data_IF_314582274681
#
_entry.id   IF_314582274681
#
_cell.length_a   1.000
_cell.length_b   1.000
_cell.length_c   1.000
_cell.angle_alpha   90.00
_cell.angle_beta   90.00
_cell.angle_gamma   90.00
#
_symmetry.space_group_name_H-M   'P 1'
#
loop_
_entity.id
_entity.type
_entity.pdbx_description
1 polymer ?
#
# COMPACT_ATOMS: atom_id res chain seq x y z
N UNK A 1 -44.12 -47.00 11.12
CA UNK A 1 -44.89 -46.08 11.30
C UNK A 1 -43.40 -45.78 12.21
N UNK A 2 -42.46 -44.45 11.43
CA UNK A 2 -41.89 -43.99 12.30
C UNK A 2 -41.30 -42.65 11.43
N UNK A 3 -41.50 -41.35 11.95
CA UNK A 3 -41.73 -40.58 11.44
C UNK A 3 -40.22 -39.67 10.99
N UNK A 4 -40.32 -38.85 9.65
CA UNK A 4 -39.31 -38.36 9.24
C UNK A 4 -38.77 -37.42 9.93
N UNK A 5 -37.46 -37.41 10.84
CA UNK A 5 -36.82 -36.24 11.32
C UNK A 5 -36.26 -35.68 9.40
N UNK A 6 -36.92 -34.49 9.48
CA UNK A 6 -36.56 -33.41 8.43
C UNK A 6 -34.75 -33.00 9.43
N UNK A 7 -33.97 -33.22 8.90
CA UNK A 7 -32.69 -32.19 9.43
C UNK A 7 -32.74 -31.52 8.50
N UNK A 8 -33.33 -30.21 8.50
CA UNK A 8 -32.80 -29.08 8.15
C UNK A 8 -31.32 -28.60 8.34
N UNK A 9 -30.60 -29.15 7.43
CA UNK A 9 -29.27 -28.71 7.35
C UNK A 9 -29.05 -27.29 7.21
N UNK A 10 -29.16 -26.70 8.23
CA UNK A 10 -28.87 -24.81 7.66
C UNK A 10 -27.57 -24.82 7.38
N UNK A 11 -27.35 -24.41 6.30
CA UNK A 11 -26.02 -24.35 5.32
C UNK A 11 -25.71 -22.99 5.96
N UNK A 12 -24.23 -23.27 6.35
CA UNK A 12 -23.53 -22.42 6.84
C UNK A 12 -22.51 -20.81 5.85
N UNK A 13 -23.59 -21.39 4.81
CA UNK A 13 -23.07 -20.35 3.26
C UNK A 13 -23.86 -19.34 3.18
N UNK A 14 -24.20 -18.62 4.21
CA UNK A 14 -24.77 -17.50 3.98
C UNK A 14 -24.09 -15.88 4.40
N UNK A 15 -23.17 -15.89 4.94
CA UNK A 15 -22.30 -14.74 5.66
C UNK A 15 -21.09 -14.28 4.74
N UNK A 16 -21.42 -14.68 3.55
CA UNK A 16 -20.35 -14.33 2.20
C UNK A 16 -20.03 -12.52 2.31
N UNK A 17 -19.22 -12.06 3.22
CA UNK A 17 -19.06 -10.85 3.49
C UNK A 17 -19.39 -10.04 2.67
N UNK A 18 -20.10 -9.16 2.44
CA UNK A 18 -20.16 -7.97 1.27
C UNK A 18 -19.16 -6.90 1.11
N UNK A 19 -18.56 -7.12 2.27
CA UNK A 19 -17.08 -6.23 2.14
C UNK A 19 -15.85 -7.14 1.96
N UNK A 20 -15.66 -8.37 1.18
CA UNK A 20 -14.93 -8.91 0.31
C UNK A 20 -14.71 -8.15 -1.08
N UNK A 21 -15.21 -6.97 -0.70
CA UNK A 21 -14.81 -6.35 -2.32
C UNK A 21 -13.24 -6.85 -2.36
N UNK A 22 -12.62 -6.75 -4.01
CA UNK A 22 -11.92 -7.90 -4.21
C UNK A 22 -10.65 -6.69 -3.90
N UNK A 23 -9.63 -6.70 -2.87
CA UNK A 23 -8.88 -5.83 -2.23
C UNK A 23 -7.92 -5.58 -2.93
N UNK A 24 -7.55 -6.29 -4.32
CA UNK A 24 -6.71 -5.61 -5.32
C UNK A 24 -7.52 -5.13 -6.12
N UNK A 25 -8.79 -5.00 -6.59
CA UNK A 25 -9.77 -4.08 -7.53
C UNK A 25 -9.45 -2.40 -6.69
N UNK A 26 -9.54 -2.31 -5.33
CA UNK A 26 -9.83 -1.09 -5.04
C UNK A 26 -8.21 -0.71 -4.59
N UNK A 27 -7.14 -1.08 -4.80
CA UNK A 27 -6.29 -0.83 -4.44
C UNK A 27 -5.62 -0.54 -6.00
N UNK A 28 -5.63 -0.97 -7.38
CA UNK A 28 -5.14 -0.64 -8.50
C UNK A 28 -5.82 1.21 -9.09
N UNK A 29 -7.59 1.18 -8.33
CA UNK A 29 -8.08 2.57 -8.98
C UNK A 29 -7.00 3.35 -7.95
N UNK A 30 -7.14 3.25 -6.42
CA UNK A 30 -6.21 3.95 -5.60
C UNK A 30 -4.81 4.39 -6.10
N UNK A 31 -4.14 3.63 -6.09
CA UNK A 31 -2.71 3.56 -7.39
C UNK A 31 -2.98 4.36 -8.32
N UNK A 32 -3.73 4.53 -8.97
CA UNK A 32 -3.72 5.35 -10.38
C UNK A 32 -4.80 6.83 -9.55
N UNK A 33 -5.68 6.95 -8.64
CA UNK A 33 -5.38 8.14 -8.01
C UNK A 33 -4.42 9.21 -7.72
N UNK A 34 -4.05 8.34 -6.76
CA UNK A 34 -2.69 8.62 -6.35
C UNK A 34 -1.49 9.32 -7.41
N UNK A 35 -1.29 8.38 -8.40
CA UNK A 35 -0.29 9.00 -9.31
C UNK A 35 -0.99 10.14 -10.30
N UNK A 36 -2.49 10.30 -10.47
CA UNK A 36 -2.72 11.58 -10.81
C UNK A 36 -2.70 12.56 -10.08
N UNK A 37 -2.84 12.59 -8.48
CA UNK A 37 -3.01 13.63 -7.44
C UNK A 37 -0.68 14.06 -7.36
N UNK A 38 -0.58 13.18 -7.36
CA UNK A 38 1.35 13.50 -7.40
C UNK A 38 1.76 14.27 -8.70
N UNK A 39 1.20 13.55 -10.06
CA UNK A 39 1.25 14.18 -11.09
C UNK A 39 0.88 16.19 -11.15
N UNK A 40 -0.67 15.98 -10.92
CA UNK A 40 -0.70 17.57 -10.50
C UNK A 40 0.32 18.13 -9.72
N UNK A 41 0.43 17.63 -8.64
CA UNK A 41 1.27 18.42 -7.29
C UNK A 41 2.81 18.41 -7.86
N UNK A 42 3.47 17.80 -9.04
CA UNK A 42 4.48 17.90 -9.74
C UNK A 42 4.91 18.88 -10.82
N UNK A 43 3.39 19.02 -11.28
CA UNK A 43 3.09 20.32 -12.15
C UNK A 43 2.84 21.68 -11.58
N UNK A 44 1.99 21.44 -10.21
CA UNK A 44 2.04 23.35 -9.42
C UNK A 44 3.04 23.27 -8.86
N UNK A 45 3.91 22.94 -8.39
CA UNK A 45 5.17 22.63 -7.84
C UNK A 45 6.35 22.99 -9.37
N UNK A 46 6.16 22.87 -9.83
CA UNK A 46 7.09 22.82 -11.14
C UNK A 46 6.88 25.18 -11.54
N UNK A 47 5.62 24.45 -11.82
CA UNK A 47 4.91 26.09 -12.31
C UNK A 47 5.70 26.78 -11.12
N UNK A 48 4.94 26.75 -9.56
CA UNK A 48 5.52 28.04 -8.93
C UNK A 48 7.24 27.80 -8.61
N UNK A 49 8.02 27.16 -8.91
CA UNK A 49 9.73 27.22 -8.70
C UNK A 49 9.97 27.78 -10.43
N UNK A 50 9.07 27.66 -11.49
CA UNK A 50 9.31 28.72 -12.71
C UNK A 50 8.99 30.15 -12.22
N UNK A 51 8.02 30.13 -11.83
CA UNK A 51 7.16 31.60 -11.04
C UNK A 51 8.62 32.32 -9.92
N UNK A 52 9.03 31.60 -9.21
CA UNK A 52 10.06 32.16 -8.27
C UNK A 52 11.34 32.59 -9.02
N UNK A 53 12.07 31.39 -10.38
CA UNK A 53 13.16 31.61 -10.94
C UNK A 53 12.73 33.03 -11.53
N UNK A 54 11.57 33.19 -12.30
CA UNK A 54 11.23 34.40 -13.20
C UNK A 54 11.32 35.70 -12.50
N UNK A 55 10.68 35.66 -11.24
CA UNK A 55 10.76 36.97 -10.40
C UNK A 55 12.32 37.02 -9.96
N UNK A 56 13.04 36.08 -9.72
CA UNK A 56 14.55 36.34 -9.21
C UNK A 56 15.07 36.76 -10.19
N UNK A 57 15.01 36.45 -11.46
CA UNK A 57 15.92 37.74 -12.93
C UNK A 57 15.34 38.72 -12.96
N UNK A 58 14.05 39.13 -12.59
CA UNK A 58 13.40 40.64 -12.81
C UNK A 58 13.50 41.76 -11.86
N UNK A 59 13.78 41.24 -10.41
CA UNK A 59 13.87 42.03 -9.24
C UNK A 59 15.27 41.87 -8.04
N UNK A 60 16.45 42.37 -9.42
CA UNK A 60 17.34 41.70 -9.11
C UNK A 60 17.97 42.28 -7.33
N UNK A 61 18.30 42.07 -6.50
CA UNK A 61 17.98 42.97 -5.08
C UNK A 61 19.02 41.91 -4.61
N UNK A 62 20.32 42.05 -4.41
CA UNK A 62 21.97 41.50 -3.99
C UNK A 62 21.77 40.95 -2.95
N UNK A 63 21.18 41.42 -2.12
CA UNK A 63 21.06 41.16 -0.45
C UNK A 63 19.55 39.60 -0.08
N UNK A 64 18.85 39.40 -1.13
CA UNK A 64 18.26 38.11 -0.63
C UNK A 64 18.64 37.00 -1.94
N UNK A 65 19.25 37.28 -2.67
CA UNK A 65 20.24 36.02 -3.37
C UNK A 65 20.40 34.69 -2.27
N UNK A 66 20.78 35.01 -1.42
CA UNK A 66 21.53 33.74 -0.76
C UNK A 66 20.00 32.71 -0.21
N UNK A 67 18.85 33.72 0.22
CA UNK A 67 17.96 32.84 1.01
C UNK A 67 16.98 32.42 -0.44
N UNK A 68 16.85 33.04 -1.45
CA UNK A 68 16.32 32.71 -2.56
C UNK A 68 17.02 31.60 -3.54
N UNK A 69 17.99 30.77 -3.13
CA UNK A 69 18.40 30.26 -3.82
C UNK A 69 18.62 28.89 -2.68
N UNK A 70 18.22 28.78 -1.42
CA UNK A 70 18.07 27.97 -0.71
C UNK A 70 16.91 27.64 -0.80
N UNK A 71 15.35 28.47 -0.85
CA UNK A 71 14.17 27.54 -0.86
C UNK A 71 14.23 27.34 -2.81
N UNK A 72 15.14 27.75 -3.42
CA UNK A 72 14.80 27.28 -4.97
C UNK A 72 15.84 25.93 -5.07
N UNK A 73 16.92 25.44 -4.08
CA UNK A 73 17.63 24.02 -3.92
C UNK A 73 16.51 23.33 -3.13
N UNK A 74 15.72 23.82 -2.05
CA UNK A 74 14.77 23.06 -1.13
C UNK A 74 13.73 22.19 -2.66
N UNK A 75 13.37 23.36 -2.90
CA UNK A 75 12.50 22.93 -3.48
C UNK A 75 12.70 22.13 -4.96
N UNK A 76 13.92 22.49 -5.72
CA UNK A 76 14.43 21.46 -6.53
C UNK A 76 14.59 19.96 -5.78
N UNK A 77 15.25 19.66 -4.74
CA UNK A 77 15.42 18.60 -4.15
C UNK A 77 14.22 17.46 -4.08
N UNK A 78 13.08 18.56 -3.26
CA UNK A 78 11.60 18.15 -3.19
C UNK A 78 10.82 17.40 -4.25
N UNK A 79 11.11 18.06 -5.71
CA UNK A 79 10.73 17.88 -6.72
C UNK A 79 11.04 16.66 -7.39
N UNK A 80 12.52 16.11 -7.27
CA UNK A 80 13.28 15.11 -7.67
C UNK A 80 12.64 13.94 -6.84
N UNK A 81 12.72 14.59 -5.48
CA UNK A 81 12.01 13.03 -4.47
C UNK A 81 10.72 12.99 -4.66
N UNK A 82 9.50 13.82 -5.22
CA UNK A 82 8.35 13.32 -5.27
C UNK A 82 8.24 12.36 -7.16
N UNK A 83 8.94 13.03 -7.81
CA UNK A 83 9.21 12.31 -8.95
C UNK A 83 9.65 11.05 -8.86
N UNK A 84 10.72 10.66 -8.14
CA UNK A 84 11.26 9.38 -7.91
C UNK A 84 9.64 8.60 -7.02
N UNK A 85 8.54 9.14 -5.88
CA UNK A 85 7.78 8.35 -5.63
C UNK A 85 6.50 8.13 -6.78
N UNK A 86 7.31 9.20 -7.46
CA UNK A 86 5.59 8.76 -9.02
C UNK A 86 5.89 7.58 -9.55
N UNK A 87 7.43 7.84 -10.05
CA UNK A 87 8.49 5.97 -10.34
C UNK A 87 7.47 4.89 -9.72
N UNK A 88 7.81 5.34 -8.53
CA UNK A 88 8.03 4.09 -7.23
C UNK A 88 6.27 3.22 -7.22
N UNK A 89 5.75 4.43 -7.15
CA UNK A 89 4.12 4.08 -7.53
C UNK A 89 3.75 3.77 -8.92
N UNK A 90 4.54 3.98 -9.92
CA UNK A 90 4.19 3.50 -11.47
C UNK A 90 4.37 2.04 -11.58
N UNK A 91 6.18 1.42 -10.78
CA UNK A 91 6.32 0.45 -11.22
C UNK A 91 5.53 -0.45 -10.01
N UNK A 92 5.09 -0.21 -8.85
CA UNK A 92 4.31 -0.70 -8.09
C UNK A 92 3.01 -1.21 -8.74
N UNK A 93 2.47 0.00 -9.41
CA UNK A 93 0.99 -0.30 -10.03
C UNK A 93 1.28 -1.49 -11.19
N UNK A 94 2.03 -1.48 -11.68
CA UNK A 94 3.11 -2.72 -12.77
C UNK A 94 3.36 -4.05 -12.75
N UNK A 95 3.52 -3.92 -11.15
CA UNK A 95 3.81 -5.02 -9.85
C UNK A 95 3.04 -5.63 -9.33
N UNK A 96 1.74 -5.01 -9.10
CA UNK A 96 0.61 -5.82 -8.46
C UNK A 96 -0.25 -6.57 -9.95
N UNK A 97 -0.14 -5.91 -10.98
CA UNK A 97 -0.88 -6.62 -12.13
C UNK A 97 0.13 -7.95 -12.50
N UNK A 98 1.59 -8.13 -12.20
CA UNK A 98 1.99 -8.99 -12.45
C UNK A 98 1.80 -10.29 -11.51
N UNK A 99 0.92 -9.87 -10.38
CA UNK A 99 0.45 -10.99 -9.24
C UNK A 99 1.78 -11.72 -8.39
N UNK A 100 2.72 -10.83 -8.16
CA UNK A 100 4.09 -11.02 -7.53
C UNK A 100 3.89 -10.76 -6.16
N UNK A 101 3.04 -11.84 -5.41
CA UNK A 101 2.67 -10.93 -3.81
C UNK A 101 4.36 -11.19 -3.17
N UNK A 102 5.20 -11.89 -3.47
CA UNK A 102 6.59 -11.55 -2.20
C UNK A 102 6.77 -10.70 -2.50
N UNK A 103 7.28 -9.38 -3.61
CA UNK A 103 7.50 -8.03 -3.77
C UNK A 103 7.02 -7.31 -2.78
N UNK A 104 5.78 -7.03 -2.07
CA UNK A 104 4.90 -6.26 -1.33
C UNK A 104 5.69 -5.85 -0.34
N UNK A 105 6.21 -6.64 0.39
CA UNK A 105 6.42 -6.59 1.75
C UNK A 105 7.77 -5.18 1.46
N UNK A 106 8.89 -5.69 0.73
CA UNK A 106 10.02 -4.87 0.30
C UNK A 106 9.48 -3.03 -0.24
N UNK A 107 8.03 -3.31 -1.04
CA UNK A 107 7.93 -1.90 -1.13
C UNK A 107 6.84 -0.81 0.08
N UNK A 108 6.58 -1.89 0.47
CA UNK A 108 5.81 -1.37 2.17
C UNK A 108 7.02 -0.74 2.68
N UNK A 109 7.96 -1.12 2.91
CA UNK A 109 8.73 -0.11 3.40
C UNK A 109 9.43 0.88 3.19
N UNK A 110 10.02 0.73 1.39
CA UNK A 110 10.19 2.06 0.99
C UNK A 110 8.99 2.81 0.81
N UNK A 111 7.94 2.59 0.94
CA UNK A 111 6.61 3.66 0.90
C UNK A 111 6.71 4.74 1.99
N UNK A 112 6.74 3.47 2.99
CA UNK A 112 6.74 4.28 4.57
C UNK A 112 7.86 5.10 4.96
N UNK A 113 9.72 5.02 4.23
CA UNK A 113 10.42 6.12 4.26
C UNK A 113 10.15 6.59 3.69
N UNK A 114 9.30 7.05 2.28
CA UNK A 114 9.03 8.24 1.53
C UNK A 114 8.36 9.13 2.31
N UNK A 115 7.28 8.44 3.03
CA UNK A 115 5.92 9.10 3.65
C UNK A 115 6.64 9.87 4.77
N UNK A 116 7.82 9.14 5.45
CA UNK A 116 8.68 9.76 6.74
C UNK A 116 9.50 11.03 6.13
N UNK A 117 10.21 10.72 4.60
CA UNK A 117 10.95 12.02 4.44
C UNK A 117 10.21 13.04 3.84
N UNK A 118 9.07 12.58 3.41
CA UNK A 118 8.17 13.47 2.90
C UNK A 118 7.25 14.48 3.64
N UNK A 119 6.86 13.17 5.23
CA UNK A 119 6.61 14.46 6.14
C UNK A 119 7.85 16.03 6.76
N UNK A 120 8.95 15.30 6.61
CA UNK A 120 9.90 15.91 6.98
C UNK A 120 10.79 17.05 6.09
N UNK A 121 10.28 16.96 4.95
CA UNK A 121 10.39 18.05 3.60
C UNK A 121 9.43 18.92 3.93
N UNK A 122 8.18 18.60 4.31
CA UNK A 122 7.05 19.33 4.28
C UNK A 122 7.56 20.36 5.76
N UNK A 123 7.79 19.51 6.69
CA UNK A 123 7.79 20.14 8.13
C UNK A 123 8.95 21.42 7.64
N UNK A 124 9.99 21.06 7.26
CA UNK A 124 11.47 22.13 6.78
C UNK A 124 10.63 23.44 5.94
N UNK A 125 9.58 23.46 5.07
CA UNK A 125 9.18 24.02 4.13
C UNK A 125 8.10 25.06 4.78
N UNK A 126 7.67 24.30 5.58
CA UNK A 126 6.71 25.24 6.74
C UNK A 126 7.58 26.11 7.85
N UNK A 127 8.64 25.72 8.38
CA UNK A 127 8.88 26.24 8.98
C UNK A 127 10.29 27.48 8.34
N UNK A 128 10.54 27.68 6.74
CA UNK A 128 11.12 28.66 6.21
C UNK A 128 10.03 29.32 6.28
N UNK A 129 8.69 28.97 5.72
CA UNK A 129 7.59 29.91 5.33
C UNK A 129 7.26 30.41 6.56
N UNK A 130 7.53 30.04 8.16
CA UNK A 130 6.93 30.60 9.29
C UNK A 130 7.87 31.77 9.38
N UNK A 131 9.35 31.50 8.85
CA UNK A 131 10.48 32.69 9.39
C UNK A 131 10.33 33.54 8.18
N UNK A 132 9.86 33.29 7.22
CA UNK A 132 9.57 34.05 6.17
C UNK A 132 8.62 35.44 6.41
N UNK A 133 7.43 34.73 6.90
CA UNK A 133 5.99 35.49 7.65
C UNK A 133 6.98 36.17 8.79
N UNK A 134 7.34 35.67 10.34
CA UNK A 134 7.72 36.49 11.06
C UNK A 134 9.05 37.73 10.63
N UNK A 135 9.61 37.89 9.72
CA UNK A 135 10.44 38.81 9.22
C UNK A 135 9.56 39.65 8.40
N UNK A 136 8.28 39.64 8.01
CA UNK A 136 7.51 41.13 8.04
C UNK A 136 7.86 41.03 6.46
N UNK A 137 8.43 40.25 5.41
CA UNK A 137 8.92 40.61 3.95
C UNK A 137 7.72 39.77 2.91
N UNK A 138 6.59 38.87 3.67
CA UNK A 138 5.88 38.97 3.00
C UNK A 138 4.34 39.49 2.51
N UNK A 139 4.32 39.93 1.14
CA UNK A 139 3.12 40.98 0.52
C UNK A 139 1.63 39.47 0.56
N UNK A 140 1.00 40.22 0.45
CA UNK A 140 -0.60 39.64 0.68
C UNK A 140 -0.81 38.23 -0.14
N UNK A 141 -0.36 38.65 -1.52
CA UNK A 141 -0.07 37.74 -2.52
C UNK A 141 0.73 36.09 -2.40
N UNK A 142 1.66 37.02 -1.69
CA UNK A 142 2.62 35.60 -1.06
C UNK A 142 1.74 34.75 -0.32
N UNK A 143 0.86 35.28 0.64
CA UNK A 143 0.30 34.77 1.53
C UNK A 143 -0.74 33.44 1.32
N UNK A 144 -1.58 34.35 0.36
CA UNK A 144 -2.36 33.08 -0.23
C UNK A 144 -1.58 32.58 -0.99
N UNK A 145 -0.48 32.56 -1.83
CA UNK A 145 0.03 31.32 -2.52
C UNK A 145 0.40 30.09 -1.30
N UNK A 146 1.14 30.98 -0.35
CA UNK A 146 1.26 29.86 1.15
C UNK A 146 0.62 29.27 1.56
N UNK A 147 -0.57 29.53 1.78
CA UNK A 147 -2.32 29.01 2.34
C UNK A 147 -2.40 27.68 1.36
N UNK A 148 -2.67 27.85 0.64
CA UNK A 148 -2.71 27.01 -1.11
C UNK A 148 -1.77 26.03 -0.51
N UNK A 149 -0.50 26.12 -0.79
CA UNK A 149 0.55 25.09 -0.43
C UNK A 149 0.72 24.59 0.50
N UNK A 150 0.22 25.04 1.83
CA UNK A 150 -0.20 24.54 2.99
C UNK A 150 -1.35 23.47 2.80
N UNK A 151 -2.51 23.75 2.26
CA UNK A 151 -3.57 23.15 2.23
C UNK A 151 -3.05 21.85 1.35
N UNK A 152 -2.44 22.17 0.08
CA UNK A 152 -2.07 21.22 -0.84
C UNK A 152 -1.12 20.12 -0.15
N UNK A 153 -0.08 20.33 0.76
CA UNK A 153 0.78 19.43 1.51
C UNK A 153 -0.14 18.83 2.54
N UNK A 154 -1.13 19.38 2.79
CA UNK A 154 -2.10 18.40 4.07
C UNK A 154 -2.79 17.28 3.13
N UNK A 155 -3.17 17.60 1.93
CA UNK A 155 -3.59 16.68 1.29
C UNK A 155 -2.99 15.93 0.46
N UNK A 156 -1.63 16.15 0.56
CA UNK A 156 -0.85 15.13 -0.24
C UNK A 156 -0.79 13.68 1.03
N UNK A 157 -0.71 14.43 2.00
CA UNK A 157 -0.01 13.64 3.40
C UNK A 157 -1.42 12.71 3.80
N UNK A 158 -2.53 13.35 3.40
CA UNK A 158 -3.60 12.59 3.96
C UNK A 158 -3.97 11.48 2.64
N UNK A 159 -3.59 12.00 1.71
CA UNK A 159 -4.37 10.67 0.56
C UNK A 159 -2.44 9.64 0.70
N UNK A 160 -1.38 9.84 0.83
CA UNK A 160 -0.27 9.14 1.23
C UNK A 160 -0.32 8.38 2.29
N UNK A 161 -1.11 8.78 3.63
CA UNK A 161 -1.34 8.05 4.69
C UNK A 161 -2.67 7.29 3.94
N UNK A 162 -3.70 7.06 3.48
CA UNK A 162 -4.57 6.59 2.91
C UNK A 162 -4.27 5.34 2.42
N UNK A 163 -2.85 5.55 0.86
CA UNK A 163 -2.63 4.69 0.66
C UNK A 163 -2.14 3.78 1.56
N UNK A 164 -0.74 4.19 2.44
CA UNK A 164 -0.38 3.52 3.35
C UNK A 164 -0.81 2.27 3.98
N UNK A 165 -2.18 3.00 4.76
CA UNK A 165 -3.31 2.00 4.92
C UNK A 165 -4.17 1.20 4.78
N UNK A 166 -4.02 1.24 3.16
CA UNK A 166 -4.89 0.03 2.16
C UNK A 166 -3.29 -1.08 2.42
N UNK A 167 -2.25 -0.42 2.03
CA UNK A 167 -1.28 -1.40 1.58
C UNK A 167 -1.27 -2.14 3.15
N UNK A 168 -1.14 -1.95 3.98
CA UNK A 168 -1.38 -2.61 5.28
C UNK A 168 -2.50 -3.34 5.14
N UNK A 169 -3.62 -3.22 5.02
CA UNK A 169 -4.41 -4.22 4.82
C UNK A 169 -4.61 -5.07 3.82
N UNK A 170 -3.87 -4.83 2.80
CA UNK A 170 -3.10 -5.98 1.78
C UNK A 170 -2.37 -7.42 2.79
N UNK A 171 -1.18 -6.23 3.19
CA UNK A 171 -0.15 -7.26 3.94
C UNK A 171 -0.97 -7.86 5.24
N UNK A 172 -1.25 -7.41 5.91
CA UNK A 172 -2.14 -8.47 6.87
C UNK A 172 -3.26 -9.66 6.59
N UNK A 173 -3.70 -9.19 5.15
CA UNK A 173 -4.38 -10.30 4.82
C UNK A 173 -3.60 -11.17 4.13
N UNK A 174 -2.91 -11.16 3.14
CA UNK A 174 -2.17 -12.20 3.13
C UNK A 174 -1.08 -13.00 3.86
N UNK A 175 -1.02 -12.51 4.96
CA UNK A 175 -0.11 -12.82 5.78
C UNK A 175 -1.54 -13.92 6.96
N UNK A 176 -2.27 -13.34 6.68
CA UNK A 176 -3.41 -14.05 7.61
C UNK A 176 -3.93 -15.20 6.51
N UNK A 177 -3.98 -15.20 5.15
CA UNK A 177 -4.55 -16.49 4.40
C UNK A 177 -3.89 -17.07 4.72
N UNK A 178 -2.32 -17.05 4.82
CA UNK A 178 -1.11 -18.12 4.25
C UNK A 178 -1.49 -19.47 6.15
N UNK A 179 -2.31 -18.67 6.80
CA UNK A 179 -2.76 -19.86 8.02
C UNK A 179 -3.86 -20.24 8.06
N UNK A 180 -4.90 -19.99 6.75
CA UNK A 180 -6.19 -20.19 6.90
C UNK A 180 -5.60 -21.90 5.58
N UNK A 181 -5.72 -22.61 7.04
CA UNK A 181 -5.91 -24.08 6.44
C UNK A 181 -7.18 -24.22 6.03
N UNK A 182 -7.65 -24.16 5.09
CA UNK A 182 -8.92 -24.78 4.57
C UNK A 182 -8.89 -26.15 5.09
N UNK A 183 -8.82 -26.91 6.45
CA UNK A 183 -9.85 -27.97 6.39
C UNK A 183 -10.97 -28.53 5.99
N UNK A 184 -10.84 -28.78 4.73
CA UNK A 184 -11.64 -29.74 4.03
C UNK A 184 -11.86 -30.55 4.84
N UNK A 185 -13.39 -30.13 5.84
CA UNK A 185 -14.48 -31.03 6.26
C UNK A 185 -15.35 -31.60 5.93
N UNK A 186 -15.12 -31.78 4.16
CA UNK A 186 -16.36 -31.84 3.21
C UNK A 186 -15.82 -33.01 2.38
N UNK A 187 -14.60 -33.78 2.38
CA UNK A 187 -14.38 -34.59 1.60
C UNK A 187 -13.06 -35.75 3.07
N UNK A 188 -13.79 -36.43 3.70
CA UNK A 188 -13.19 -38.00 3.83
C UNK A 188 -14.41 -38.44 4.72
N UNK A 189 -15.49 -39.02 4.60
CA UNK A 189 -15.73 -40.82 4.84
C UNK A 189 -14.80 -41.41 5.09
N UNK A 190 -13.87 -41.35 5.87
CA UNK A 190 -13.29 -42.79 5.88
C UNK A 190 -13.95 -44.06 6.51
N UNK A 191 -14.31 -44.77 5.11
CA UNK A 191 -14.84 -46.06 5.57
C UNK A 191 -13.69 -47.05 5.37
N UNK A 192 -13.19 -47.47 6.45
CA UNK A 192 -12.83 -48.40 7.06
C UNK A 192 -13.54 -49.88 6.92
N UNK A 193 -13.15 -50.58 5.36
CA UNK A 193 -13.71 -51.16 5.50
C UNK A 193 -13.07 -52.71 6.33
N UNK A 194 -13.32 -53.11 7.73
CA UNK A 194 -12.83 -53.96 8.60
C UNK A 194 -12.86 -55.44 7.68
N UNK A 195 -11.98 -55.78 7.34
CA UNK A 195 -12.12 -57.37 6.35
C UNK A 195 -12.14 -58.39 7.67
N UNK A 196 -13.07 -58.78 8.14
CA UNK A 196 -13.59 -59.62 9.16
C UNK A 196 -12.82 -61.12 8.35
N UNK A 197 -11.81 -61.28 8.15
CA UNK A 197 -11.40 -62.87 8.12
C UNK A 197 -10.95 -63.50 9.28
N UNK A 198 -12.07 -64.43 9.51
CA UNK A 198 -12.23 -65.27 10.75
C UNK A 198 -12.72 -66.93 9.92
N UNK A 199 -11.51 -67.48 9.96
CA UNK A 199 -12.33 -69.34 9.90
C UNK A 199 -11.29 -69.64 8.71
N UNK A 200 -9.69 -70.05 8.90
CA UNK A 200 -9.04 -71.21 9.69
C UNK A 200 -9.62 -72.39 8.62
N UNK A 201 -8.61 -72.63 8.19
CA UNK A 201 -8.00 -74.33 8.25
C UNK A 201 -6.50 -74.60 8.11
N UNK A 202 -6.40 -75.73 9.32
CA UNK A 202 -4.70 -76.60 9.61
C UNK A 202 -4.41 -77.28 8.53
N UNK A 203 -2.86 -77.15 8.50
CA UNK A 203 -2.37 -78.17 7.39
C UNK A 203 -1.15 -78.26 7.25
N UNK A 204 -0.57 -78.78 8.42
CA UNK A 204 0.78 -79.68 8.85
C UNK A 204 1.35 -80.66 7.89
N UNK A 205 2.28 -80.62 7.27
CA UNK A 205 3.16 -81.47 6.68
C UNK A 205 4.55 -80.94 6.45
N UNK A 206 5.33 -81.15 7.59
CA UNK A 206 7.06 -81.70 6.60
C UNK A 206 7.53 -81.50 5.31
N UNK A 207 9.00 -81.17 5.22
CA UNK A 207 9.82 -81.80 4.74
C UNK A 207 11.60 -81.15 4.67
N UNK A 208 12.35 -81.61 5.78
CA UNK A 208 13.94 -82.38 5.52
C UNK A 208 14.35 -81.43 5.04
N UNK A 209 15.92 -81.17 6.03
CA UNK A 209 16.90 -81.37 5.73
C UNK A 209 17.71 -82.49 4.53
N UNK A 210 18.77 -81.59 3.42
CA UNK A 210 19.71 -82.51 2.90
C UNK A 210 20.05 -81.65 1.77
N UNK A 211 21.20 -80.87 1.63
CA UNK A 211 22.36 -81.05 0.76
C UNK A 211 23.52 -79.85 1.24
#
# INVERSE_FOLDING_TARGET
MSEGINTNAENPEGKRCCLCFPLQYGFIKWGYLKMIVSAFFILVISYALLHTCMVMEYNGDENRWFRIYGDIAITCIALTFFLADLLLTMLFTVRVQQKRVKLLSSFYVLSVVIWAVSILLTAMAISLSIESWLSRYMSARSLVVNLMNFAAYIVIIIVQTFFLLLLRGEITQLRNNGKIKFTNNAAEPKCTLKRTNEGKEDGDTDDTEEE
#
